data_IF_061720301846
#
_entry.id   IF_061720301846
#
_cell.length_a   1.000
_cell.length_b   1.000
_cell.length_c   1.000
_cell.angle_alpha   90.00
_cell.angle_beta   90.00
_cell.angle_gamma   90.00
#
_symmetry.space_group_name_H-M   'P 1'
#
loop_
_entity.id
_entity.type
_entity.pdbx_description
1 polymer ?
#
# COMPACT_ATOMS: atom_id res chain seq x y z
N UNK A 1 -1.47 2.26 15.74
CA UNK A 1 -1.26 3.12 14.38
C UNK A 1 -0.29 3.97 14.24
N UNK A 2 -0.23 5.26 14.82
CA UNK A 2 1.23 6.26 14.72
C UNK A 2 2.55 5.63 13.94
N UNK A 3 3.18 4.95 15.35
CA UNK A 3 4.75 4.36 15.07
C UNK A 3 4.45 3.16 13.96
N UNK A 4 3.63 2.44 13.81
CA UNK A 4 3.71 1.16 12.93
C UNK A 4 3.74 1.70 11.83
N UNK A 5 2.57 2.77 11.40
CA UNK A 5 2.48 3.45 10.07
C UNK A 5 3.53 4.23 9.52
N UNK A 6 4.33 5.28 10.59
CA UNK A 6 5.62 5.94 10.15
C UNK A 6 6.83 4.79 10.15
N UNK A 7 6.48 3.74 10.46
CA UNK A 7 8.29 2.66 10.07
C UNK A 7 8.08 2.69 8.71
N UNK A 8 6.66 2.05 8.41
CA UNK A 8 5.79 1.41 7.12
C UNK A 8 6.30 2.83 6.07
N UNK A 9 5.87 3.99 5.91
CA UNK A 9 6.24 4.98 5.19
C UNK A 9 7.62 5.25 5.51
N UNK A 10 8.56 5.29 6.32
CA UNK A 10 10.16 4.97 5.87
C UNK A 10 10.46 4.15 4.93
N UNK A 11 9.92 2.93 5.56
CA UNK A 11 10.64 1.64 4.03
C UNK A 11 10.28 2.12 3.07
N UNK A 12 8.86 2.34 2.43
CA UNK A 12 8.81 2.61 1.21
C UNK A 12 8.86 4.00 0.67
N UNK A 13 9.84 4.87 1.47
CA UNK A 13 10.56 6.13 1.08
C UNK A 13 12.32 5.07 0.70
N UNK A 14 12.48 4.56 1.70
CA UNK A 14 13.88 3.93 2.03
C UNK A 14 13.39 2.79 0.44
N UNK A 15 12.85 2.79 -0.05
CA UNK A 15 12.58 1.80 -1.49
C UNK A 15 12.47 2.58 -2.64
N UNK A 16 12.49 3.87 -2.31
CA UNK A 16 12.55 4.81 -3.33
C UNK A 16 10.91 5.08 -3.80
N UNK A 17 10.39 4.96 -2.93
CA UNK A 17 8.73 5.86 -3.38
C UNK A 17 9.03 6.91 -3.51
N UNK A 18 8.81 7.80 -4.62
CA UNK A 18 8.28 8.83 -4.59
C UNK A 18 6.48 9.71 -4.55
N UNK A 19 6.66 10.98 -4.29
CA UNK A 19 5.38 11.51 -4.16
C UNK A 19 4.51 11.06 -5.46
N UNK A 20 3.20 10.80 -5.21
CA UNK A 20 2.26 10.53 -6.48
C UNK A 20 2.40 8.91 -6.61
N UNK A 21 3.22 8.54 -6.62
CA UNK A 21 3.19 6.99 -6.82
C UNK A 21 2.61 5.88 -6.12
N UNK A 22 2.21 5.47 -7.11
CA UNK A 22 0.97 4.17 -6.69
C UNK A 22 1.35 2.94 -6.11
N UNK A 23 0.83 2.20 -5.36
CA UNK A 23 1.22 1.60 -4.01
C UNK A 23 0.34 1.05 -4.28
N UNK A 24 -0.03 -0.40 -4.35
CA UNK A 24 -1.01 -1.55 -4.39
C UNK A 24 -0.68 -2.24 -3.18
N UNK A 25 -2.19 -2.33 -2.51
CA UNK A 25 -2.35 -2.87 -0.92
C UNK A 25 -3.09 -4.18 -1.81
N UNK A 26 -2.44 -5.40 -1.40
CA UNK A 26 -3.57 -6.66 -1.68
C UNK A 26 -3.01 -7.36 -0.21
N UNK A 27 -4.20 -7.29 0.65
CA UNK A 27 -3.88 -7.76 1.67
C UNK A 27 -5.71 -8.48 2.30
N UNK A 28 -5.84 -9.30 2.71
CA UNK A 28 -6.91 -9.68 3.49
C UNK A 28 -6.93 -8.55 4.82
N UNK A 29 -8.60 -8.49 4.86
CA UNK A 29 -9.00 -7.73 5.88
C UNK A 29 -8.43 -8.14 7.13
N UNK A 30 -7.49 -7.36 7.40
CA UNK A 30 -7.06 -6.95 8.63
C UNK A 30 -6.54 -6.01 9.58
N UNK A 31 -6.21 -5.90 10.87
CA UNK A 31 -6.08 -4.60 11.27
C UNK A 31 -4.40 -3.99 11.10
N UNK A 32 -3.83 -4.81 10.35
CA UNK A 32 -2.33 -4.15 9.45
C UNK A 32 -2.84 -3.48 8.66
N UNK A 33 -3.97 -3.97 7.36
CA UNK A 33 -4.16 -3.20 6.45
C UNK A 33 -4.77 -1.68 6.85
N UNK A 34 -4.84 -1.33 8.25
CA UNK A 34 -5.25 0.33 8.41
C UNK A 34 -3.88 0.68 8.75
N UNK A 35 -2.47 0.35 9.17
CA UNK A 35 -1.16 0.60 9.21
C UNK A 35 -0.30 0.63 7.91
N UNK A 36 -0.78 -0.28 7.22
CA UNK A 36 -0.06 0.33 5.29
C UNK A 36 -0.90 0.86 4.91
N UNK A 37 -2.53 1.18 4.68
CA UNK A 37 -3.11 2.32 4.29
C UNK A 37 -2.36 3.55 4.68
N UNK A 38 -2.20 3.65 5.95
CA UNK A 38 -1.66 5.11 6.57
C UNK A 38 -0.23 5.05 6.46
N UNK A 39 0.72 4.01 6.22
CA UNK A 39 2.16 3.97 5.99
C UNK A 39 1.82 4.86 3.99
N UNK A 40 1.42 4.28 3.50
CA UNK A 40 1.28 4.82 2.27
C UNK A 40 1.12 6.42 1.91
N UNK A 41 -0.03 6.76 2.47
CA UNK A 41 -0.45 8.32 2.58
C UNK A 41 1.02 8.80 3.21
N UNK A 42 1.36 8.66 4.45
CA UNK A 42 1.88 9.08 5.25
C UNK A 42 3.83 9.44 4.16
N UNK A 43 4.01 8.30 2.99
CA UNK A 43 4.93 8.55 2.23
C UNK A 43 4.43 9.43 0.86
N UNK A 44 3.33 10.04 1.27
CA UNK A 44 2.94 10.88 -0.17
C UNK A 44 2.80 10.08 -1.23
N UNK A 45 2.08 8.69 -1.21
CA UNK A 45 1.74 8.29 -2.01
C UNK A 45 0.19 7.76 -2.28
N UNK A 46 -0.14 7.21 -3.69
CA UNK A 46 -0.99 7.16 -3.74
C UNK A 46 -1.70 5.37 -3.17
N UNK A 47 -2.99 5.04 -2.16
CA UNK A 47 -2.60 3.91 -1.84
C UNK A 47 -3.77 3.24 -2.72
N UNK A 48 -3.55 2.10 -3.41
CA UNK A 48 -4.12 1.34 -4.23
C UNK A 48 -4.77 -0.04 -3.62
N UNK A 49 -6.04 0.00 -3.33
CA UNK A 49 -6.32 -1.14 -2.95
C UNK A 49 -7.07 -1.93 -3.71
N UNK A 50 -6.05 -3.16 -3.47
CA UNK A 50 -6.71 -4.39 -4.31
C UNK A 50 -7.62 -5.40 -3.46
N UNK A 51 -8.85 -6.25 -3.58
CA UNK A 51 -9.19 -7.31 -3.15
C UNK A 51 -8.28 -8.66 -2.24
N UNK A 52 -8.30 -8.82 -1.99
CA UNK A 52 -7.63 -10.27 -1.55
C UNK A 52 -8.13 -11.35 -2.41
N UNK A 53 -9.41 -11.21 -2.88
CA UNK A 53 -10.77 -12.07 -3.51
C UNK A 53 -10.47 -12.41 -4.81
N UNK A 54 -9.59 -11.22 -5.88
CA UNK A 54 -8.97 -10.89 -7.11
C UNK A 54 -8.24 -12.14 -7.68
N UNK A 55 -9.00 -12.91 -8.80
CA UNK A 55 -7.83 -14.17 -9.36
C UNK A 55 -6.98 -13.05 -9.95
N UNK A 56 -5.84 -13.72 -9.97
CA UNK A 56 -4.73 -13.73 -10.91
C UNK A 56 -4.65 -12.87 -12.08
N UNK A 57 -5.35 -13.81 -13.28
CA UNK A 57 -6.15 -12.86 -14.34
C UNK A 57 -6.52 -11.38 -14.36
N UNK A 58 -7.27 -11.34 -13.36
CA UNK A 58 -8.26 -9.77 -13.26
C UNK A 58 -7.10 -9.01 -12.35
N UNK A 59 -5.71 -9.97 -11.30
CA UNK A 59 -4.96 -8.68 -11.02
C UNK A 59 -4.02 -7.69 -12.77
N UNK A 60 -3.58 -8.75 -13.69
CA UNK A 60 -3.03 -8.06 -14.79
C UNK A 60 -3.26 -6.51 -15.13
N UNK A 61 -4.93 -6.92 -14.94
CA UNK A 61 -5.06 -5.30 -15.70
C UNK A 61 -4.88 -4.16 -14.81
N UNK A 62 -4.87 -4.13 -13.39
CA UNK A 62 -3.94 -3.23 -12.41
C UNK A 62 -2.70 -2.99 -12.35
N UNK A 63 -1.70 -3.75 -13.01
CA UNK A 63 -0.21 -3.95 -12.74
C UNK A 63 0.60 -3.13 -14.66
N UNK A 64 -0.23 -3.26 -15.38
CA UNK A 64 -0.14 -2.52 -16.75
C UNK A 64 -0.43 -1.17 -17.16
#
# INVERSE_FOLDING_TARGET
LSEASNRIANALIGLGLEKDDHVAILMSHSPEWVNNYFGVIKAGGVAVLLSSRLKAPELDSFLR
#
